data_IF_960491175851
#
_entry.id   IF_960491175851
#
_cell.length_a   1.000
_cell.length_b   1.000
_cell.length_c   1.000
_cell.angle_alpha   90.00
_cell.angle_beta   90.00
_cell.angle_gamma   90.00
#
_symmetry.space_group_name_H-M   'P 1'
#
loop_
_entity.id
_entity.type
_entity.pdbx_description
1 polymer ?
#
# COMPACT_ATOMS: atom_id res chain seq x y z
N UNK A 1 -18.30 26.89 -40.03
CA UNK A 1 -17.35 25.95 -39.72
C UNK A 1 -17.07 26.05 -38.06
N UNK A 2 -18.00 26.17 -37.24
CA UNK A 2 -18.02 26.24 -35.45
C UNK A 2 -18.48 24.74 -35.30
N UNK A 3 -19.36 23.86 -36.22
CA UNK A 3 -20.08 22.88 -35.74
C UNK A 3 -19.09 21.52 -34.73
N UNK A 4 -18.09 21.34 -35.63
CA UNK A 4 -17.10 20.40 -35.09
C UNK A 4 -15.92 21.23 -34.07
N UNK A 5 -16.48 21.90 -33.33
CA UNK A 5 -15.36 22.59 -32.19
C UNK A 5 -15.51 21.50 -30.83
N UNK A 6 -17.05 21.54 -30.64
CA UNK A 6 -17.23 20.30 -29.28
C UNK A 6 -16.25 19.10 -29.56
N UNK A 7 -16.49 18.75 -31.20
CA UNK A 7 -15.49 16.90 -31.25
C UNK A 7 -14.39 17.23 -31.17
N UNK A 8 -13.61 18.57 -31.33
CA UNK A 8 -12.20 18.48 -31.71
C UNK A 8 -11.45 18.75 -29.94
N UNK A 9 -12.69 19.83 -29.36
CA UNK A 9 -12.33 19.58 -27.71
C UNK A 9 -12.43 18.19 -26.77
N UNK A 10 -13.66 17.52 -27.74
CA UNK A 10 -13.67 16.25 -26.92
C UNK A 10 -12.12 15.04 -27.15
N UNK A 11 -11.80 15.44 -28.54
CA UNK A 11 -10.34 14.95 -28.75
C UNK A 11 -8.98 15.12 -27.84
N UNK A 12 -9.28 15.93 -27.27
CA UNK A 12 -7.95 16.62 -27.12
C UNK A 12 -7.87 16.37 -25.64
N UNK A 13 -8.96 16.16 -24.79
CA UNK A 13 -9.23 15.36 -23.19
C UNK A 13 -9.03 14.11 -23.04
N UNK A 14 -8.18 13.30 -24.52
CA UNK A 14 -7.64 11.94 -23.96
C UNK A 14 -6.60 11.64 -23.79
N UNK A 15 -5.96 12.34 -23.69
CA UNK A 15 -4.37 12.01 -23.69
C UNK A 15 -3.68 12.37 -22.56
N UNK A 16 -4.48 12.27 -21.53
CA UNK A 16 -4.45 12.64 -19.67
C UNK A 16 -3.28 10.50 -19.49
N UNK A 17 -2.13 10.75 -20.06
CA UNK A 17 -1.46 9.48 -19.02
C UNK A 17 -1.37 9.43 -17.65
N UNK A 18 -2.29 9.73 -16.71
CA UNK A 18 -2.04 9.59 -15.44
C UNK A 18 -1.50 8.84 -14.52
N UNK A 19 -0.92 7.44 -15.39
CA UNK A 19 -0.21 6.14 -14.45
C UNK A 19 1.50 6.52 -14.99
N UNK A 20 2.19 6.58 -13.95
CA UNK A 20 3.77 6.51 -13.51
C UNK A 20 4.30 5.48 -14.57
N UNK A 21 3.91 5.10 -16.03
CA UNK A 21 4.20 3.80 -16.19
C UNK A 21 6.18 3.47 -16.02
N UNK A 22 6.86 4.68 -15.86
CA UNK A 22 8.10 4.50 -15.29
C UNK A 22 8.34 4.20 -13.89
N UNK A 23 7.74 4.15 -13.09
CA UNK A 23 7.76 3.93 -12.13
C UNK A 23 6.82 2.40 -11.25
N UNK A 24 6.04 1.92 -12.09
CA UNK A 24 5.16 1.17 -12.11
C UNK A 24 6.68 -0.38 -12.95
N UNK A 25 6.99 0.04 -13.72
CA UNK A 25 8.04 -0.95 -14.04
C UNK A 25 9.18 -1.26 -12.87
N UNK A 26 9.39 0.20 -12.89
CA UNK A 26 10.74 0.14 -11.86
C UNK A 26 10.36 -1.04 -10.49
N UNK A 27 9.39 -0.79 -9.94
CA UNK A 27 8.64 -1.16 -8.31
C UNK A 27 8.43 -3.00 -8.83
N UNK A 28 8.29 -2.83 -10.36
CA UNK A 28 7.50 -4.42 -10.74
C UNK A 28 9.40 -5.27 -10.85
N UNK A 29 9.87 -4.22 -11.43
CA UNK A 29 11.51 -5.07 -11.76
C UNK A 29 12.27 -5.36 -10.49
N UNK A 30 11.86 -4.81 -9.41
CA UNK A 30 12.63 -4.31 -8.25
C UNK A 30 12.13 -5.05 -7.23
N UNK A 31 10.54 -6.09 -7.73
CA UNK A 31 10.03 -6.41 -6.42
C UNK A 31 10.60 -7.88 -5.47
N UNK A 32 11.60 -8.48 -6.10
CA UNK A 32 12.60 -9.36 -5.67
C UNK A 32 13.47 -8.92 -4.45
N UNK A 33 13.85 -7.44 -4.63
CA UNK A 33 14.47 -6.69 -3.14
C UNK A 33 13.58 -6.08 -2.04
N UNK A 34 12.19 -6.52 -2.26
CA UNK A 34 11.64 -5.63 -0.72
C UNK A 34 10.47 -6.75 -0.74
N UNK A 35 10.53 -7.81 -1.49
CA UNK A 35 9.84 -8.79 -1.35
C UNK A 35 10.09 -9.98 0.41
N UNK A 36 8.67 -9.86 1.15
CA UNK A 36 9.37 -10.78 2.20
C UNK A 36 9.06 -12.08 2.05
N UNK A 37 10.43 -12.74 2.71
CA UNK A 37 10.64 -14.23 2.01
C UNK A 37 9.85 -15.43 2.50
N UNK A 38 9.57 -14.54 4.00
CA UNK A 38 9.23 -16.02 4.97
C UNK A 38 7.46 -16.07 4.93
N UNK A 39 7.04 -15.72 4.12
CA UNK A 39 5.56 -16.07 3.70
C UNK A 39 4.94 -16.51 2.48
N UNK A 40 5.51 -17.39 2.12
CA UNK A 40 5.60 -18.37 1.32
C UNK A 40 4.27 -18.83 0.82
N UNK A 41 3.25 -19.24 1.71
CA UNK A 41 1.97 -19.25 1.80
C UNK A 41 0.96 -18.44 1.21
N UNK A 42 -0.55 -18.15 0.41
CA UNK A 42 -1.55 -17.48 -0.11
C UNK A 42 -2.25 -17.19 1.09
N UNK A 43 -2.44 -17.78 2.34
CA UNK A 43 -2.97 -17.79 3.38
C UNK A 43 -1.82 -18.26 4.84
N UNK A 44 -1.80 -17.42 5.45
CA UNK A 44 -1.05 -17.04 6.58
C UNK A 44 -1.89 -16.74 7.79
N UNK A 45 -1.44 -16.60 8.93
CA UNK A 45 -2.14 -16.51 10.24
C UNK A 45 -1.53 -15.58 11.01
N UNK A 46 -2.02 -14.61 12.06
CA UNK A 46 -1.78 -13.38 12.53
C UNK A 46 -0.54 -14.14 13.35
N UNK A 47 -0.09 -15.31 13.63
CA UNK A 47 1.27 -15.75 14.13
C UNK A 47 2.18 -15.62 13.12
N UNK A 48 2.39 -15.93 11.86
CA UNK A 48 3.44 -15.42 10.79
C UNK A 48 3.66 -13.78 11.01
N UNK A 49 2.63 -13.21 10.96
CA UNK A 49 2.63 -11.57 10.85
C UNK A 49 2.96 -10.92 11.54
N UNK A 50 3.15 -11.36 13.09
CA UNK A 50 2.80 -10.61 14.43
C UNK A 50 5.23 -10.58 14.77
N UNK A 51 5.52 -11.35 14.42
CA UNK A 51 7.44 -11.33 14.28
C UNK A 51 7.87 -10.41 13.58
N UNK A 52 6.58 -10.08 12.32
CA UNK A 52 7.40 -9.11 11.19
C UNK A 52 6.86 -7.85 12.01
N UNK A 53 5.84 -7.66 12.25
CA UNK A 53 5.58 -6.62 12.81
C UNK A 53 6.43 -6.35 14.10
N UNK A 54 7.08 -7.20 14.68
CA UNK A 54 7.92 -6.46 16.08
C UNK A 54 8.99 -6.76 15.56
N UNK A 55 9.53 -7.35 14.30
CA UNK A 55 11.20 -6.65 14.02
C UNK A 55 10.99 -4.85 13.52
N UNK A 56 10.23 -4.99 12.44
CA UNK A 56 9.89 -3.28 12.26
C UNK A 56 9.99 -2.09 13.26
N UNK A 57 9.85 -2.84 14.37
CA UNK A 57 10.44 -1.70 15.76
C UNK A 57 11.50 -1.33 15.49
N UNK A 58 12.93 -2.29 15.68
CA UNK A 58 14.24 -2.28 15.36
C UNK A 58 14.45 -1.43 13.89
N UNK A 59 13.80 -1.30 13.47
CA UNK A 59 13.75 0.02 12.16
C UNK A 59 13.01 1.23 12.33
N UNK A 60 14.18 2.33 12.37
CA UNK A 60 13.83 3.72 12.96
C UNK A 60 13.31 4.20 11.73
N UNK A 61 13.04 4.08 10.31
CA UNK A 61 12.54 4.56 9.71
C UNK A 61 10.85 4.55 9.52
N UNK A 62 10.29 3.03 10.55
CA UNK A 62 8.79 3.06 11.04
C UNK A 62 9.11 3.26 12.18
N UNK A 63 7.38 3.84 12.87
CA UNK A 63 6.79 4.43 14.01
C UNK A 63 6.03 3.15 13.65
N UNK A 64 6.36 2.01 14.95
CA UNK A 64 5.03 1.08 15.19
C UNK A 64 4.82 1.58 16.44
N UNK A 65 2.93 1.49 16.79
CA UNK A 65 2.39 1.81 17.60
C UNK A 65 1.06 0.72 17.89
N UNK A 66 1.58 0.37 19.47
CA UNK A 66 -0.03 -0.35 19.48
C UNK A 66 -1.65 0.58 19.51
N UNK A 67 -2.41 0.07 18.92
CA UNK A 67 -3.38 1.20 18.79
C UNK A 67 -4.80 0.91 19.19
N UNK A 68 -4.93 -0.32 19.89
CA UNK A 68 -6.14 -1.04 20.66
C UNK A 68 -5.76 -2.77 20.41
N UNK A 69 -6.46 -3.37 20.93
CA UNK A 69 -6.66 -5.06 21.02
C UNK A 69 -7.79 -5.53 20.06
N UNK A 70 -8.12 -6.86 19.89
CA UNK A 70 -9.47 -7.55 19.36
C UNK A 70 -10.24 -7.38 20.42
N UNK A 71 -11.66 -8.09 20.48
CA UNK A 71 -12.58 -8.84 21.12
C UNK A 71 -11.26 -10.12 21.77
N UNK A 72 -10.55 -10.48 21.33
CA UNK A 72 -10.03 -11.97 21.88
C UNK A 72 -8.60 -11.33 22.26
N UNK A 73 -8.35 -9.71 22.40
CA UNK A 73 -6.84 -9.56 23.41
C UNK A 73 -5.78 -9.46 22.04
N UNK A 74 -5.85 -9.71 20.97
CA UNK A 74 -4.69 -9.40 19.95
C UNK A 74 -4.43 -8.17 19.60
N UNK A 75 -3.24 -8.09 19.54
CA UNK A 75 -2.82 -6.09 19.16
C UNK A 75 -3.34 -5.87 17.90
N UNK A 76 -3.58 -4.69 17.94
CA UNK A 76 -3.70 -3.86 16.21
C UNK A 76 -2.30 -2.88 16.72
N UNK A 77 -2.24 -2.95 15.71
CA UNK A 77 -1.24 -2.14 15.24
C UNK A 77 -1.04 -1.05 14.21
N UNK A 78 -0.44 -0.29 14.78
CA UNK A 78 -0.87 1.58 13.84
C UNK A 78 1.10 1.27 13.28
N UNK A 79 1.46 1.16 11.81
CA UNK A 79 2.85 1.41 11.18
C UNK A 79 2.77 2.35 10.49
N UNK A 80 3.51 3.93 10.64
CA UNK A 80 3.58 5.24 10.31
C UNK A 80 5.09 5.39 9.66
N UNK A 81 5.18 5.81 8.44
CA UNK A 81 6.62 6.09 7.44
C UNK A 81 6.41 7.14 6.75
N UNK A 82 7.46 7.95 6.72
CA UNK A 82 7.78 9.38 5.94
C UNK A 82 6.87 10.78 6.71
N UNK A 83 7.06 11.81 6.13
CA UNK A 83 6.76 12.90 6.56
C UNK A 83 6.02 13.83 5.67
N UNK A 84 5.90 13.33 4.35
CA UNK A 84 5.05 14.27 3.49
C UNK A 84 3.48 14.77 3.86
N UNK A 85 3.34 15.73 3.27
CA UNK A 85 2.06 16.39 3.61
C UNK A 85 0.74 16.02 3.19
N UNK A 86 0.72 15.29 1.99
CA UNK A 86 -0.35 13.74 2.16
C UNK A 86 -0.11 12.45 2.79
N UNK A 87 -1.33 12.97 4.00
CA UNK A 87 -1.49 11.56 4.43
C UNK A 87 -2.01 10.64 3.94
N UNK A 88 -1.50 9.29 3.89
CA UNK A 88 -2.36 7.87 3.29
C UNK A 88 -2.44 6.63 4.58
N UNK A 89 -3.52 6.41 4.29
CA UNK A 89 -4.21 5.42 5.54
C UNK A 89 -4.46 4.25 4.81
N UNK A 90 -3.75 3.20 5.12
CA UNK A 90 -4.11 2.30 4.52
C UNK A 90 -4.26 0.70 5.76
N UNK A 91 -5.10 -0.33 5.93
CA UNK A 91 -5.72 -0.89 6.42
C UNK A 91 -5.78 -2.11 5.77
N UNK A 92 -5.82 -3.76 6.85
CA UNK A 92 -5.60 -4.79 5.90
C UNK A 92 -6.31 -5.57 6.81
N UNK A 93 -7.43 -6.73 6.61
CA UNK A 93 -7.85 -7.85 7.60
C UNK A 93 -8.71 -6.73 8.29
N UNK A 94 -9.92 -6.02 7.38
CA UNK A 94 -10.96 -5.64 8.25
C UNK A 94 -12.00 -7.02 8.35
N UNK A 95 -12.67 -7.95 7.48
CA UNK A 95 -13.24 -9.16 7.22
C UNK A 95 -11.97 -9.43 7.18
N UNK A 96 -11.90 -11.29 8.51
CA UNK A 96 -11.19 -12.06 8.83
C UNK A 96 -11.21 -12.78 7.42
N UNK A 97 -11.92 -13.01 6.34
CA UNK A 97 -11.69 -13.89 5.39
C UNK A 97 -11.36 -13.56 4.21
N UNK A 98 -10.73 -11.87 3.97
CA UNK A 98 -9.92 -11.06 2.96
C UNK A 98 -8.68 -11.60 3.08
#
# INVERSE_FOLDING_TARGET
MLKFLPLVLLLLTEFSMTQNFGLASRLYNDYESFKENSITNRRFKHADIFPLIEQLKDNKLFKVEKVGESGEGRNIYLISVGTGTKKIFLWSQMHGDE
#
